data_IF_681607059848
#
_entry.id   IF_681607059848
#
_cell.length_a   1.000
_cell.length_b   1.000
_cell.length_c   1.000
_cell.angle_alpha   90.00
_cell.angle_beta   90.00
_cell.angle_gamma   90.00
#
_symmetry.space_group_name_H-M   'P 1'
#
loop_
_entity.id
_entity.type
_entity.pdbx_description
1 polymer ?
#
# COMPACT_ATOMS: atom_id res chain seq x y z
N UNK A 1 9.43 15.26 5.33
CA UNK A 1 9.40 14.13 6.44
C UNK A 1 9.51 14.04 7.72
N UNK A 2 8.47 13.86 8.63
CA UNK A 2 8.30 13.83 10.15
C UNK A 2 9.66 13.82 10.94
N UNK A 3 9.88 13.78 11.99
CA UNK A 3 10.83 13.61 12.55
C UNK A 3 10.42 11.90 13.99
N UNK A 4 8.97 11.83 13.64
CA UNK A 4 8.55 10.67 14.17
C UNK A 4 9.01 8.99 12.88
N UNK A 5 8.56 9.81 11.65
CA UNK A 5 8.61 8.70 10.56
C UNK A 5 10.47 8.36 10.44
N UNK A 6 10.87 9.42 10.28
CA UNK A 6 12.46 9.62 10.50
C UNK A 6 12.93 8.22 11.80
N UNK A 7 12.62 8.45 12.91
CA UNK A 7 12.61 7.67 14.41
C UNK A 7 11.85 6.41 13.92
N UNK A 8 10.68 6.15 13.28
CA UNK A 8 10.20 4.65 12.96
C UNK A 8 11.12 3.94 12.12
N UNK A 9 11.79 4.59 10.68
CA UNK A 9 12.37 4.08 9.98
C UNK A 9 14.36 3.61 10.60
N UNK A 10 14.48 4.36 11.41
CA UNK A 10 15.76 4.35 11.87
C UNK A 10 15.40 2.96 13.02
N UNK A 11 14.38 3.13 13.84
CA UNK A 11 14.25 2.22 14.65
C UNK A 11 14.03 0.58 14.12
N UNK A 12 13.34 0.48 12.42
CA UNK A 12 13.09 -0.65 12.23
C UNK A 12 14.36 -0.75 10.93
N UNK A 13 15.28 -0.90 10.91
CA UNK A 13 15.92 -0.82 9.89
C UNK A 13 16.60 -2.23 9.79
N UNK A 14 15.71 -3.04 10.01
CA UNK A 14 16.19 -4.71 10.10
C UNK A 14 15.01 -5.33 9.92
N UNK A 15 15.26 -6.15 8.77
CA UNK A 15 14.63 -7.28 8.42
C UNK A 15 13.80 -7.92 9.12
N UNK A 16 11.95 -7.97 9.10
CA UNK A 16 11.21 -8.37 9.17
C UNK A 16 10.29 -8.23 11.25
N UNK A 17 10.57 -6.88 11.84
CA UNK A 17 9.79 -6.68 12.37
C UNK A 17 8.00 -5.79 11.70
N UNK A 18 7.38 -6.24 12.19
CA UNK A 18 5.65 -5.80 12.00
C UNK A 18 5.53 -4.88 12.72
N UNK A 19 5.35 -3.90 12.21
CA UNK A 19 4.73 -2.46 12.50
C UNK A 19 3.51 -2.51 13.11
N UNK A 20 3.57 -1.40 13.99
CA UNK A 20 1.88 -0.78 14.85
C UNK A 20 1.35 -0.71 13.72
N UNK A 21 -0.39 -0.75 13.86
CA UNK A 21 -0.78 -0.26 12.79
C UNK A 21 -0.96 1.66 12.68
N UNK A 22 -0.82 1.87 13.78
CA UNK A 22 -0.92 3.42 14.17
C UNK A 22 0.73 3.80 13.52
N UNK A 23 1.91 3.46 13.50
CA UNK A 23 3.04 3.01 13.17
C UNK A 23 3.37 3.02 11.87
N UNK A 24 1.89 2.05 10.95
CA UNK A 24 2.17 1.87 9.50
C UNK A 24 1.76 3.19 9.11
N UNK A 25 -0.10 3.65 9.91
CA UNK A 25 -0.55 5.10 9.23
C UNK A 25 0.33 6.18 9.50
N UNK A 26 1.01 6.16 10.22
CA UNK A 26 2.02 7.12 10.24
C UNK A 26 2.90 7.65 9.00
N UNK A 27 3.38 6.11 9.27
CA UNK A 27 4.49 5.80 7.35
C UNK A 27 3.52 6.61 6.31
N UNK A 28 2.41 5.97 6.03
CA UNK A 28 1.70 6.16 4.85
C UNK A 28 1.40 8.01 4.35
N UNK A 29 0.86 8.23 5.58
CA UNK A 29 0.59 9.75 5.76
C UNK A 29 1.65 10.37 5.29
N UNK A 30 2.53 10.06 5.75
CA UNK A 30 4.25 10.65 6.02
C UNK A 30 4.89 10.63 4.01
N UNK A 31 4.33 9.55 3.76
CA UNK A 31 5.23 9.14 1.96
C UNK A 31 3.86 9.22 1.51
N UNK A 32 3.18 8.94 1.61
CA UNK A 32 2.06 9.43 0.04
C UNK A 32 1.48 10.82 -0.20
N UNK A 33 1.93 11.21 -0.70
CA UNK A 33 1.62 12.71 -1.33
C UNK A 33 0.65 13.00 -1.71
N UNK A 34 0.13 11.90 -2.17
CA UNK A 34 -1.49 12.27 -3.13
C UNK A 34 -2.62 12.34 -2.25
N UNK A 35 -3.14 13.48 -2.70
CA UNK A 35 -4.58 13.85 -2.21
C UNK A 35 -5.71 13.07 -1.83
N UNK A 36 -5.66 12.12 -2.91
CA UNK A 36 -7.18 11.57 -2.81
C UNK A 36 -6.64 10.59 -2.52
N UNK A 37 -6.48 10.04 -2.02
CA UNK A 37 -7.08 8.61 -1.34
C UNK A 37 -8.21 8.59 -0.88
N UNK A 38 -9.02 7.33 -1.33
CA UNK A 38 -9.99 6.89 -1.07
C UNK A 38 -9.80 6.09 0.60
N UNK A 39 -10.69 5.88 1.97
CA UNK A 39 -10.36 5.26 2.73
C UNK A 39 -9.50 3.44 2.48
N UNK A 40 -10.48 2.69 1.49
CA UNK A 40 -10.13 1.56 1.16
C UNK A 40 -8.72 1.64 0.49
N UNK A 41 -8.33 2.60 -0.62
CA UNK A 41 -7.27 2.53 -0.48
C UNK A 41 -6.02 2.67 0.46
N UNK A 42 -6.46 3.95 1.61
CA UNK A 42 -5.42 3.81 2.62
C UNK A 42 -5.18 2.74 3.48
N UNK A 43 -6.49 2.15 3.82
CA UNK A 43 -6.44 0.81 4.47
C UNK A 43 -5.83 -0.14 3.61
N UNK A 44 -5.88 0.07 2.78
CA UNK A 44 -4.48 -1.15 2.06
C UNK A 44 -3.28 -0.84 1.85
N UNK A 45 -3.01 0.30 2.20
CA UNK A 45 -1.78 0.43 2.28
C UNK A 45 -1.06 0.28 3.75
N UNK A 46 -1.77 1.05 4.85
CA UNK A 46 -1.48 0.79 6.07
C UNK A 46 -1.46 -0.94 6.31
N UNK A 47 -2.50 -1.71 5.56
CA UNK A 47 -1.71 -3.24 5.88
C UNK A 47 -0.92 -3.76 5.44
N UNK A 48 -0.45 -3.05 3.73
CA UNK A 48 0.65 -3.67 3.13
C UNK A 48 2.42 -3.12 4.50
N UNK A 49 2.02 -2.03 4.63
CA UNK A 49 3.11 -0.81 5.58
C UNK A 49 3.26 -1.89 6.67
N UNK A 50 2.30 -2.30 7.19
CA UNK A 50 2.24 -3.40 9.10
C UNK A 50 3.09 -4.34 8.57
N UNK A 51 2.75 -5.02 7.48
CA UNK A 51 3.40 -6.35 6.98
C UNK A 51 4.68 -5.99 6.42
N UNK A 52 4.74 -4.91 6.20
CA UNK A 52 6.82 -5.52 5.29
C UNK A 52 7.42 -4.73 5.90
N UNK A 53 7.02 -3.18 6.21
CA UNK A 53 7.79 -2.69 7.01
C UNK A 53 8.03 -1.16 5.98
N UNK A 54 8.26 0.09 6.79
CA UNK A 54 8.63 1.34 5.92
C UNK A 54 9.69 1.70 4.79
N UNK A 55 10.98 0.69 5.38
CA UNK A 55 11.61 1.08 3.83
C UNK A 55 11.30 0.25 2.90
N UNK A 56 10.38 -0.65 3.37
CA UNK A 56 10.47 -1.56 2.23
C UNK A 56 8.91 -1.06 0.96
N UNK A 57 8.69 -0.30 1.65
CA UNK A 57 6.95 0.69 0.99
C UNK A 57 8.37 1.92 0.96
N UNK A 58 8.80 2.89 1.47
CA UNK A 58 9.42 3.80 0.89
C UNK A 58 10.63 3.64 -0.53
N UNK A 59 10.53 2.31 -0.78
CA UNK A 59 11.84 2.25 -1.87
C UNK A 59 10.56 1.64 -3.20
N UNK A 60 9.33 1.48 -2.62
CA UNK A 60 8.73 0.32 -3.42
C UNK A 60 8.07 1.03 -5.13
N UNK A 61 8.09 0.41 -5.98
CA UNK A 61 7.38 1.25 -6.95
C UNK A 61 6.37 1.23 -6.57
N UNK A 62 5.65 0.72 -5.65
CA UNK A 62 3.96 1.02 -5.52
C UNK A 62 3.83 2.67 -4.86
N UNK A 63 5.00 2.90 -4.08
CA UNK A 63 5.02 4.15 -3.54
C UNK A 63 5.12 5.62 -4.94
N UNK A 64 5.80 5.23 -5.75
CA UNK A 64 6.38 5.95 -6.55
C UNK A 64 5.36 6.02 -7.78
N UNK A 65 4.77 5.42 -7.89
CA UNK A 65 3.48 4.67 -8.80
C UNK A 65 1.96 6.06 -7.99
N UNK A 66 1.71 5.80 -6.66
CA UNK A 66 0.89 6.39 -6.14
C UNK A 66 1.05 7.84 -5.67
N UNK A 67 2.51 8.48 -6.11
CA UNK A 67 2.83 9.73 -5.87
C UNK A 67 3.45 10.39 -7.40
N UNK A 68 3.36 9.46 -8.44
CA UNK A 68 3.06 10.12 -10.09
C UNK A 68 1.73 10.84 -10.19
N UNK A 69 1.94 12.48 -10.39
CA UNK A 69 0.49 12.74 -10.49
C UNK A 69 0.11 12.86 -12.17
N UNK A 70 1.27 11.90 -12.81
CA UNK A 70 0.87 11.91 -14.41
C UNK A 70 -0.20 10.82 -14.85
N UNK A 71 -0.60 10.18 -14.37
CA UNK A 71 -1.38 8.91 -14.91
C UNK A 71 -2.88 8.74 -14.45
N UNK A 72 -3.81 8.95 -15.04
CA UNK A 72 -5.45 8.90 -15.06
C UNK A 72 -5.96 7.63 -14.53
N UNK A 73 -4.66 6.28 -14.68
CA UNK A 73 -5.37 5.26 -14.47
C UNK A 73 -4.00 4.70 -12.96
N UNK A 74 -3.54 5.73 -12.26
CA UNK A 74 -2.25 5.29 -11.42
C UNK A 74 -2.75 4.08 -10.52
N UNK A 75 -4.24 4.00 -10.00
CA UNK A 75 -5.11 2.93 -9.32
C UNK A 75 -4.75 1.60 -9.90
N UNK A 76 -5.14 1.49 -11.23
CA UNK A 76 -4.73 0.22 -11.63
C UNK A 76 -3.60 -0.43 -11.80
N UNK A 77 -2.12 0.72 -12.20
CA UNK A 77 -0.89 0.40 -12.40
C UNK A 77 -0.12 0.40 -10.76
N UNK A 78 -0.64 1.03 -9.67
CA UNK A 78 -0.33 0.67 -8.24
C UNK A 78 -0.19 -0.22 -8.10
N UNK A 79 -2.12 -1.01 -8.29
CA UNK A 79 -2.74 -2.42 -7.90
C UNK A 79 -2.00 -3.69 -8.24
N UNK A 80 -0.86 -3.52 -9.66
CA UNK A 80 -0.26 -4.37 -10.51
C UNK A 80 1.12 -4.55 -9.22
N UNK A 81 1.85 -3.49 -8.60
CA UNK A 81 2.71 -3.89 -7.93
C UNK A 81 2.42 -4.77 -6.82
N UNK A 82 1.18 -4.71 -5.90
CA UNK A 82 0.89 -5.79 -4.82
C UNK A 82 1.11 -6.97 -5.56
N UNK A 83 1.10 -8.11 -6.95
CA UNK A 83 0.94 -9.27 -7.09
C UNK A 83 2.82 -9.66 -7.50
N UNK A 84 3.54 -8.73 -7.08
CA UNK A 84 4.81 -8.61 -6.97
C UNK A 84 5.45 -9.57 -6.51
N UNK A 85 6.07 -10.68 -6.67
CA UNK A 85 6.52 -11.82 -6.05
C UNK A 85 7.58 -11.38 -4.66
N UNK A 86 8.31 -10.60 -5.26
CA UNK A 86 9.02 -10.03 -4.14
C UNK A 86 8.76 -9.90 -2.78
N UNK A 87 6.63 -9.25 -2.95
CA UNK A 87 6.52 -8.78 -1.35
C UNK A 87 5.84 -9.94 -0.92
N UNK A 88 6.25 -11.28 -1.55
CA UNK A 88 5.31 -12.73 -1.01
C UNK A 88 6.51 -13.81 -0.75
N UNK A 89 8.10 -12.60 -0.59
CA UNK A 89 9.32 -13.61 -0.33
C UNK A 89 9.95 -13.06 0.92
N UNK A 90 9.76 -14.13 1.74
CA UNK A 90 10.20 -14.33 3.60
C UNK A 90 11.77 -15.39 3.22
N UNK A 91 12.45 -14.82 4.09
CA UNK A 91 13.89 -15.42 4.11
C UNK A 91 14.12 -15.97 2.65
N UNK A 92 14.17 -15.53 1.39
CA UNK A 92 14.36 -16.05 0.32
C UNK A 92 13.23 -17.16 -0.59
N UNK A 93 12.71 -17.49 0.28
CA UNK A 93 11.31 -18.68 0.25
C UNK A 93 9.70 -17.71 -0.50
N UNK A 94 9.53 -18.35 -1.08
CA UNK A 94 7.85 -17.93 -1.46
C UNK A 94 6.87 -18.35 -0.41
N UNK A 95 5.79 -17.27 0.11
CA UNK A 95 5.06 -17.62 1.42
C UNK A 95 3.64 -17.17 0.55
N UNK A 96 2.77 -18.82 0.34
CA UNK A 96 1.13 -18.19 0.16
C UNK A 96 0.78 -17.60 0.68
N UNK A 97 0.85 -17.86 2.04
CA UNK A 97 0.14 -16.68 3.11
C UNK A 97 0.49 -15.30 2.47
N UNK A 98 1.39 -14.88 2.42
CA UNK A 98 1.75 -13.28 1.87
C UNK A 98 1.00 -13.32 0.90
N UNK A 99 0.83 -13.75 -0.57
CA UNK A 99 0.31 -13.95 -1.80
C UNK A 99 -1.14 -14.08 -1.57
N UNK A 100 -1.65 -14.62 -0.39
CA UNK A 100 -2.82 -14.55 -0.35
C UNK A 100 -3.43 -13.11 0.25
N UNK A 101 -2.65 -12.91 1.20
CA UNK A 101 -2.56 -11.11 1.83
C UNK A 101 -2.26 -10.23 0.39
N UNK A 102 -1.54 -10.18 0.06
CA UNK A 102 -1.30 -9.28 -1.05
C UNK A 102 -2.66 -9.03 -2.16
N UNK A 103 -3.03 -10.52 -2.45
CA UNK A 103 -3.92 -10.51 -3.35
C UNK A 103 -5.69 -9.68 -2.90
N UNK A 104 -5.98 -9.73 -1.30
CA UNK A 104 -6.89 -9.03 -0.50
C UNK A 104 -6.59 -7.71 -0.20
N UNK A 105 -5.28 -7.20 -0.18
CA UNK A 105 -4.90 -5.68 -0.19
C UNK A 105 -5.36 -5.06 -1.49
N UNK A 106 -4.63 -5.71 -2.72
CA UNK A 106 -4.98 -5.29 -4.17
C UNK A 106 -6.79 -5.31 -4.48
N UNK A 107 -7.49 -5.95 -3.76
CA UNK A 107 -9.20 -6.00 -3.78
C UNK A 107 -9.55 -4.80 -2.82
N UNK A 108 -8.67 -4.86 -2.15
CA UNK A 108 -9.66 -3.75 -0.74
C UNK A 108 -8.93 -2.50 -1.82
N UNK A 109 -7.57 -2.24 -2.25
CA UNK A 109 -7.19 -0.91 -2.73
C UNK A 109 -8.05 -0.52 -4.14
N UNK A 110 -8.57 -1.31 -5.06
CA UNK A 110 -9.47 -1.40 -5.92
C UNK A 110 -10.85 -1.42 -5.94
N UNK A 111 -10.98 -1.28 -4.54
CA UNK A 111 -12.73 -1.02 -4.19
C UNK A 111 -13.49 0.12 -4.58
N UNK A 112 -12.50 1.14 -4.60
CA UNK A 112 -13.32 2.74 -4.89
C UNK A 112 -13.79 2.46 -6.27
N UNK A 113 -13.10 1.50 -8.00
CA UNK A 113 -13.12 1.76 -8.57
C UNK A 113 -14.93 0.76 -9.01
N UNK A 114 -14.92 -0.85 -8.00
CA UNK A 114 -15.96 -1.52 -8.62
C UNK A 114 -17.21 -0.80 -7.46
N UNK A 115 -17.67 0.07 -6.82
CA UNK A 115 -18.31 0.67 -6.15
C UNK A 115 -19.16 1.34 -7.00
N UNK A 116 -17.87 2.37 -7.91
CA UNK A 116 -18.62 2.89 -8.89
C UNK A 116 -19.29 2.88 -10.02
N UNK A 117 -18.61 1.57 -10.50
CA UNK A 117 -19.52 0.86 -11.67
C UNK A 117 -20.72 -0.16 -11.53
N UNK A 118 -21.03 0.27 -9.90
CA UNK A 118 -22.00 -0.55 -9.37
C UNK A 118 -23.38 0.71 -9.28
N UNK A 119 -23.30 1.49 -9.35
CA UNK A 119 -24.22 2.50 -9.45
C UNK A 119 -25.38 2.63 -10.42
N UNK A 120 -26.76 1.81 -10.43
CA UNK A 120 -27.35 1.57 -11.16
C UNK A 120 -27.68 3.32 -11.91
N UNK A 121 -27.95 3.41 -13.03
CA UNK A 121 -27.91 4.95 -13.82
C UNK A 121 -29.25 5.25 -13.54
N UNK A 122 -29.63 6.24 -12.46
CA UNK A 122 -30.48 6.70 -12.56
C UNK A 122 -31.12 7.25 -13.84
N UNK A 123 -31.85 6.85 -14.71
CA UNK A 123 -32.75 7.22 -15.90
C UNK A 123 -33.03 8.37 -15.62
N UNK A 124 -32.91 10.10 -15.98
CA UNK A 124 -33.81 10.96 -15.87
C UNK A 124 -34.39 11.12 -16.73
#
# INVERSE_FOLDING_TARGET
>A
MTPEAKHLITKYKGAGRKLGIEEAAIIVNNYVTRHELTEYQYGALVSFVDNRGAQAFYQSKLLKIINEDFYPDWELRASKEFDKPCWCVWLGKYNKSMAIRRAKEKRLFLTPLLVVHNVPETKR
#
